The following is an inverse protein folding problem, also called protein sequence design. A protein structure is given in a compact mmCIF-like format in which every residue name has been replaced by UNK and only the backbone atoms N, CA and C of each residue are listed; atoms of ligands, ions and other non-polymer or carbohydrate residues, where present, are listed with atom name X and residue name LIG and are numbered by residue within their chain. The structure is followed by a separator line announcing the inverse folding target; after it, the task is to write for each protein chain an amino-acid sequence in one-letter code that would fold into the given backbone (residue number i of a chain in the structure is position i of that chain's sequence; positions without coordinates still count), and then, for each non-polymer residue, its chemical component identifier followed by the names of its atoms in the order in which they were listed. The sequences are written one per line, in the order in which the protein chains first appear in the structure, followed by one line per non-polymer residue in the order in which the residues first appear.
data_IF_878112909645
#
_entry.id   IF_878112909645
#
_cell.length_a   1.000
_cell.length_b   1.000
_cell.length_c   1.000
_cell.angle_alpha   90.00
_cell.angle_beta   90.00
_cell.angle_gamma   90.00
#
_symmetry.space_group_name_H-M   'P 1'
#
loop_
_entity.id
_entity.type
_entity.pdbx_description
1 polymer ?
#
# COMPACT_ATOMS: atom_id res chain seq x y z
N UNK A 1 -1.43 -35.69 -17.26
CA UNK A 1 -2.48 -34.28 -17.24
C UNK A 1 -3.31 -33.89 -16.46
N UNK A 2 -3.77 -35.43 -16.12
CA UNK A 2 -4.56 -34.50 -14.49
C UNK A 2 -3.62 -34.12 -12.93
N UNK A 3 -2.33 -35.01 -12.84
CA UNK A 3 -1.72 -34.50 -11.87
C UNK A 3 -0.83 -32.77 -12.24
N UNK A 4 -0.66 -32.65 -13.20
CA UNK A 4 -0.37 -31.25 -13.62
C UNK A 4 -1.06 -30.03 -13.39
N UNK A 5 -3.27 -30.51 -13.66
CA UNK A 5 -3.94 -29.61 -13.41
C UNK A 5 -4.23 -29.54 -11.96
N UNK A 6 -4.21 -30.98 -10.94
CA UNK A 6 -4.11 -30.58 -9.69
C UNK A 6 -2.76 -29.58 -9.29
N UNK A 7 -1.86 -29.75 -9.53
CA UNK A 7 -0.29 -28.75 -9.33
C UNK A 7 -0.84 -27.11 -9.35
N UNK A 8 -1.36 -27.14 -10.66
CA UNK A 8 -2.09 -25.43 -10.88
C UNK A 8 -3.07 -25.27 -10.21
N UNK A 9 -3.90 -26.03 -9.85
CA UNK A 9 -4.99 -25.60 -8.92
C UNK A 9 -4.37 -25.70 -7.74
N UNK A 10 -3.61 -26.07 -7.19
CA UNK A 10 -2.83 -25.87 -6.00
C UNK A 10 -2.19 -24.47 -5.72
N UNK A 11 -1.10 -24.43 -6.43
CA UNK A 11 -0.97 -23.27 -7.11
C UNK A 11 -1.47 -21.94 -7.10
N UNK A 12 -2.96 -21.61 -7.58
CA UNK A 12 -3.71 -21.01 -7.79
C UNK A 12 -4.26 -20.39 -6.28
N UNK A 13 -4.68 -21.96 -6.08
CA UNK A 13 -4.99 -21.52 -4.40
C UNK A 13 -4.25 -20.47 -3.31
N UNK A 14 -2.75 -21.05 -3.36
CA UNK A 14 -1.80 -20.50 -2.60
C UNK A 14 -1.26 -19.04 -3.14
N UNK A 15 -1.69 -18.76 -4.58
CA UNK A 15 -1.43 -17.47 -5.48
C UNK A 15 -2.35 -16.81 -4.30
N UNK A 16 -3.57 -17.20 -3.56
CA UNK A 16 -4.86 -15.95 -3.19
C UNK A 16 -4.14 -15.40 -1.62
N UNK A 17 -3.23 -16.26 -1.23
CA UNK A 17 -2.88 -15.46 -0.26
C UNK A 17 -1.69 -14.02 -0.48
N UNK A 18 -0.66 -14.13 -0.67
CA UNK A 18 -0.16 -12.95 -1.45
C UNK A 18 -1.17 -11.72 -2.18
N UNK A 19 -1.73 -12.61 -2.95
CA UNK A 19 -3.02 -11.32 -3.43
C UNK A 19 -3.37 -10.70 -2.38
N UNK A 20 -4.37 -11.46 -1.65
CA UNK A 20 -5.48 -11.15 -0.30
C UNK A 20 -4.48 -9.86 0.47
N UNK A 21 -3.41 -10.25 0.50
CA UNK A 21 -2.38 -9.63 1.81
C UNK A 21 -2.09 -7.84 0.67
N UNK A 22 -1.68 -8.06 -0.51
CA UNK A 22 -1.12 -7.13 -1.09
C UNK A 22 -2.70 -6.12 -1.27
N UNK A 23 -3.96 -6.85 -1.70
CA UNK A 23 -5.06 -5.99 -1.69
C UNK A 23 -5.28 -5.05 -0.29
N UNK A 24 -5.32 -5.47 0.27
CA UNK A 24 -5.93 -5.30 2.23
C UNK A 24 -4.25 -4.18 2.09
N UNK A 25 -3.21 -4.19 1.93
CA UNK A 25 -2.06 -3.14 1.65
C UNK A 25 -2.61 -2.26 1.03
N UNK A 26 -3.48 -1.88 -0.47
CA UNK A 26 -3.48 -1.05 -1.08
C UNK A 26 -2.65 -1.49 -2.69
N UNK A 27 -2.26 -2.54 -2.78
CA UNK A 27 -1.93 -3.21 -4.28
C UNK A 27 -2.57 -3.89 -4.98
N UNK A 28 -2.58 -4.21 -6.49
CA UNK A 28 -3.95 -4.79 -7.21
C UNK A 28 -3.50 -6.35 -6.42
N UNK A 29 -4.67 -6.51 -6.50
CA UNK A 29 -5.13 -8.57 -6.14
C UNK A 29 -3.94 -9.41 -7.62
N UNK A 30 -4.94 -9.02 -8.54
CA UNK A 30 -4.11 -9.97 -9.96
C UNK A 30 -3.03 -10.06 -10.21
N UNK A 31 -2.05 -8.39 -10.09
CA UNK A 31 -0.70 -8.96 -10.40
C UNK A 31 0.15 -9.44 -8.95
N UNK A 32 -0.49 -9.23 -7.84
CA UNK A 32 -0.18 -10.03 -6.57
C UNK A 32 -0.29 -11.72 -6.61
N UNK A 33 -1.63 -11.81 -6.66
CA UNK A 33 -2.12 -13.31 -7.06
C UNK A 33 -1.32 -13.92 -8.05
N UNK A 34 -0.98 -13.34 -9.24
CA UNK A 34 -0.15 -13.88 -10.64
C UNK A 34 0.96 -14.15 -9.95
N UNK A 35 1.45 -13.16 -9.46
CA UNK A 35 2.81 -13.47 -8.71
C UNK A 35 3.47 -14.34 -7.75
N UNK A 36 2.25 -14.96 -7.08
CA UNK A 36 2.19 -15.66 -5.74
C UNK A 36 1.86 -17.01 -6.75
N UNK A 37 1.29 -16.85 -7.41
CA UNK A 37 0.79 -18.75 -8.10
C UNK A 37 2.36 -18.99 -9.06
N UNK A 38 3.00 -18.02 -9.53
CA UNK A 38 4.30 -18.45 -9.92
C UNK A 38 5.54 -18.42 -8.92
N UNK A 39 5.62 -17.54 -8.20
CA UNK A 39 7.06 -18.02 -7.17
C UNK A 39 6.17 -17.50 -5.52
N UNK A 40 5.48 -18.54 -5.19
CA UNK A 40 4.88 -18.33 -3.73
C UNK A 40 6.01 -18.07 -2.52
N UNK A 41 6.89 -18.72 -2.50
CA UNK A 41 7.82 -18.46 -1.22
C UNK A 41 8.13 -16.91 -1.46
N UNK A 42 8.44 -16.59 -2.39
CA UNK A 42 9.19 -15.23 -2.58
C UNK A 42 8.18 -14.10 -2.81
N UNK A 43 6.98 -14.30 -3.41
CA UNK A 43 6.06 -13.41 -3.11
C UNK A 43 5.54 -13.65 -1.59
N UNK A 44 5.13 -14.43 -0.65
CA UNK A 44 4.83 -13.96 0.39
C UNK A 44 5.99 -13.47 0.93
N UNK A 45 6.97 -13.38 0.98
CA UNK A 45 8.73 -12.70 2.13
C UNK A 45 7.96 -11.19 1.12
N UNK A 46 7.63 -10.96 0.03
CA UNK A 46 7.92 -9.73 -0.38
C UNK A 46 6.57 -8.76 -0.14
N UNK A 47 4.98 -9.85 0.08
CA UNK A 47 4.13 -9.24 0.65
C UNK A 47 3.91 -8.67 2.09
N UNK A 48 4.75 -9.29 2.69
CA UNK A 48 4.98 -8.71 4.21
C UNK A 48 5.80 -7.64 4.41
N UNK A 49 6.89 -7.14 3.53
CA UNK A 49 7.70 -6.19 3.86
C UNK A 49 6.88 -5.14 2.80
N UNK A 50 6.19 -5.18 1.93
CA UNK A 50 5.71 -4.03 1.02
C UNK A 50 5.27 -2.78 1.97
N UNK A 51 5.39 -1.70 1.93
CA UNK A 51 4.34 -1.05 2.45
C UNK A 51 3.35 -0.56 2.61
N UNK A 52 2.54 -0.08 3.54
CA UNK A 52 1.04 -0.33 3.76
C UNK A 52 0.66 0.51 3.08
N UNK A 53 -0.24 1.10 2.24
CA UNK A 53 -0.59 2.20 1.43
C UNK A 53 -1.86 3.10 2.00
N UNK A 54 -2.66 2.25 2.50
CA UNK A 54 -3.17 3.00 3.12
C UNK A 54 -3.61 3.57 4.57
N UNK A 55 -2.23 2.82 5.63
CA UNK A 55 -1.76 3.59 6.38
C UNK A 55 -1.52 4.54 6.24
N UNK A 56 -0.46 4.57 5.01
CA UNK A 56 0.01 5.95 5.12
C UNK A 56 -0.65 6.89 4.54
N UNK A 57 -1.54 6.71 3.95
CA UNK A 57 -2.59 7.67 3.13
C UNK A 57 -3.38 8.18 4.55
N UNK A 58 -4.15 7.51 5.14
CA UNK A 58 -4.54 7.53 6.72
C UNK A 58 -3.45 8.65 7.74
N UNK A 59 -2.35 8.21 7.43
CA UNK A 59 -1.14 9.17 8.82
C UNK A 59 -1.60 10.79 8.26
N UNK A 60 -1.12 10.37 6.80
CA UNK A 60 -1.13 11.76 5.83
C UNK A 60 -2.68 12.87 6.03
N UNK A 61 -3.63 12.24 6.07
CA UNK A 61 -5.13 12.61 6.47
C UNK A 61 -4.91 13.28 8.13
N UNK A 62 -4.48 12.55 8.62
CA UNK A 62 -4.31 12.92 10.29
C UNK A 62 -3.12 14.38 10.40
N UNK A 63 -2.44 13.98 9.88
CA UNK A 63 -1.57 14.98 10.17
C UNK A 63 -1.83 16.30 9.51
N UNK A 64 -2.47 16.52 8.32
CA UNK A 64 -3.42 17.31 7.47
C UNK A 64 -4.10 18.04 8.59
N UNK A 65 -5.01 16.94 8.87
CA UNK A 65 -6.23 17.74 9.93
C UNK A 65 -5.45 18.36 10.62
N UNK A 66 -4.18 17.94 11.98
CA UNK A 66 -3.64 18.33 13.42
C UNK A 66 -3.26 20.07 12.26
N UNK A 67 -2.19 20.01 11.47
CA UNK A 67 -2.20 21.20 10.74
C UNK A 67 -3.10 22.13 10.72
N UNK A 68 -4.42 21.96 9.76
CA UNK A 68 -5.58 22.53 10.10
C UNK A 68 -5.72 23.21 11.34
N UNK A 69 -5.80 22.39 12.15
CA UNK A 69 -6.09 22.46 13.49
C UNK A 69 -5.23 24.36 14.40
N UNK A 70 -4.29 23.52 14.23
CA UNK A 70 -3.07 24.52 14.39
C UNK A 70 -3.15 26.05 13.37
N UNK A 71 -3.92 25.62 12.61
CA UNK A 71 -3.81 27.48 12.05
C UNK A 71 -5.13 28.01 12.13
N UNK A 72 -6.26 27.57 12.47
CA UNK A 72 -7.27 27.95 13.14
C UNK A 72 -7.25 28.65 14.44
N UNK A 73 -6.32 27.65 15.04
CA UNK A 73 -6.11 28.20 16.12
C UNK A 73 -4.69 29.72 16.54
N UNK A 74 -4.53 29.51 15.46
CA UNK A 74 -3.46 30.71 15.22
C UNK A 74 -1.83 30.47 15.39
N UNK A 75 -1.84 29.59 15.60
CA UNK A 75 -0.27 29.26 16.01
C UNK A 75 0.79 29.08 15.21
N UNK A 76 0.06 28.73 13.78
CA UNK A 76 0.87 28.93 12.29
C UNK A 76 0.52 29.52 11.14
N UNK A 77 1.03 30.29 10.45
CA UNK A 77 0.89 31.13 9.19
C UNK A 77 0.25 30.38 8.48
N UNK A 78 -0.61 30.77 7.22
CA UNK A 78 -1.29 30.13 6.03
C UNK A 78 -0.09 29.49 5.11
N UNK A 79 1.46 30.23 5.24
CA UNK A 79 1.91 29.98 4.22
C UNK A 79 3.14 28.76 5.08
N UNK A 80 3.16 28.56 6.38
CA UNK A 80 3.49 27.32 7.13
C UNK A 80 2.26 26.15 6.81
N UNK A 81 1.52 26.70 6.87
CA UNK A 81 0.52 25.32 6.43
C UNK A 81 0.54 24.56 5.11
N UNK A 82 0.91 25.09 4.28
CA UNK A 82 0.89 25.39 2.58
C UNK A 82 1.85 24.14 2.38
N UNK A 83 3.24 25.09 2.99
CA UNK A 83 4.22 24.19 3.02
C UNK A 83 4.15 23.06 3.27
N UNK A 84 3.76 22.63 4.40
CA UNK A 84 3.69 21.35 4.97
C UNK A 84 2.67 20.66 4.25
N UNK A 85 1.47 21.13 3.96
CA UNK A 85 0.86 20.47 2.76
C UNK A 85 1.13 20.04 1.74
N UNK A 86 1.92 20.32 0.89
CA UNK A 86 2.80 20.18 -0.33
C UNK A 86 3.52 19.25 -0.22
N UNK A 87 4.53 19.08 1.26
CA UNK A 87 5.69 18.27 1.58
C UNK A 87 4.96 16.57 1.89
N UNK A 88 3.59 16.68 2.74
CA UNK A 88 3.48 15.95 3.01
C UNK A 88 2.10 14.74 1.41
N UNK A 89 1.91 15.73 0.33
CA UNK A 89 1.47 15.46 -0.51
C UNK A 89 2.97 14.80 -1.53
N UNK A 90 3.71 15.38 -1.66
CA UNK A 90 4.95 14.93 -2.06
C UNK A 90 5.38 14.10 -1.54
N UNK A 91 5.55 13.64 -0.29
CA UNK A 91 5.68 11.98 0.56
C UNK A 91 4.90 10.97 0.29
N UNK A 92 3.43 11.19 0.18
CA UNK A 92 2.08 10.54 0.10
C UNK A 92 2.89 9.65 -1.91
N UNK A 93 2.39 10.76 -2.69
CA UNK A 93 2.84 10.64 -4.04
C UNK A 93 4.03 9.74 -4.44
N UNK A 94 5.32 10.03 -3.48
CA UNK A 94 6.42 9.31 -3.69
C UNK A 94 6.19 8.01 -3.44
N UNK A 95 5.48 7.86 -2.23
CA UNK A 95 5.39 6.43 -1.85
C UNK A 95 4.50 5.44 -2.58
N UNK A 96 3.71 5.89 -3.00
CA UNK A 96 2.69 5.48 -4.17
C UNK A 96 3.25 5.25 -5.35
N UNK A 97 4.35 5.75 -5.93
CA UNK A 97 4.62 5.81 -7.16
C UNK A 97 5.88 4.80 -6.81
N UNK A 98 6.22 4.27 -6.11
CA UNK A 98 6.99 2.83 -6.21
C UNK A 98 6.78 1.28 -6.32
N UNK A 99 5.66 1.60 -7.03
CA UNK A 99 4.77 0.25 -7.53
C UNK A 99 5.91 -0.56 -8.45
#
# INVERSE_FOLDING_TARGET
MEELLGMLFFAAILGLIPGFIAKSKGYSFGTWWLYGFLIFIVAIIHVLFIPNKKNIEQKVINDLERYKKLLEDGIISEEDFKAKKEELKAKLNNTLRED
#
